data_IF_953856905396
#
_entry.id   IF_953856905396
#
_cell.length_a   1.000
_cell.length_b   1.000
_cell.length_c   1.000
_cell.angle_alpha   90.00
_cell.angle_beta   90.00
_cell.angle_gamma   90.00
#
_symmetry.space_group_name_H-M   'P 1'
#
loop_
_entity.id
_entity.type
_entity.pdbx_description
1 polymer ?
#
# COMPACT_ATOMS: atom_id res chain seq x y z
N UNK A 1 -16.15 -26.14 -9.15
CA UNK A 1 -14.83 -25.56 -8.96
C UNK A 1 -14.77 -24.68 -8.04
N UNK A 2 -15.66 -24.02 -7.63
CA UNK A 2 -15.27 -23.21 -6.24
C UNK A 2 -15.05 -23.78 -4.41
N UNK A 3 -14.89 -25.11 -4.68
CA UNK A 3 -14.07 -25.90 -3.47
C UNK A 3 -12.90 -26.05 -3.26
N UNK A 4 -12.39 -26.01 -4.72
CA UNK A 4 -10.49 -25.96 -5.21
C UNK A 4 -10.03 -24.95 -5.00
N UNK A 5 -10.93 -23.27 -5.27
CA UNK A 5 -10.84 -21.99 -5.25
C UNK A 5 -10.15 -21.78 -3.39
N UNK A 6 -11.53 -22.81 -2.80
CA UNK A 6 -11.35 -22.40 -1.38
C UNK A 6 -9.99 -22.61 -1.01
N UNK A 7 -9.81 -24.01 -1.30
CA UNK A 7 -8.80 -24.76 -0.65
C UNK A 7 -7.17 -23.88 -1.14
N UNK A 8 -7.51 -23.44 -2.26
CA UNK A 8 -6.52 -23.06 -2.83
C UNK A 8 -6.04 -21.32 -1.83
N UNK A 9 -7.02 -20.55 -1.66
CA UNK A 9 -6.64 -19.34 -0.85
C UNK A 9 -6.84 -19.65 0.51
N UNK A 10 -7.02 -20.84 1.30
CA UNK A 10 -6.70 -21.24 2.08
C UNK A 10 -5.29 -21.84 2.66
N UNK A 11 -4.63 -22.38 1.35
CA UNK A 11 -3.49 -22.68 1.72
C UNK A 11 -2.21 -20.90 1.64
N UNK A 12 -2.93 -20.30 0.65
CA UNK A 12 -1.99 -19.30 0.19
C UNK A 12 -2.33 -18.12 1.44
N UNK A 13 -3.51 -18.42 2.15
CA UNK A 13 -3.17 -17.67 3.85
C UNK A 13 -2.32 -17.89 4.41
N UNK A 14 -2.08 -19.57 4.58
CA UNK A 14 -1.44 -20.09 5.57
C UNK A 14 0.45 -20.06 5.49
N UNK A 15 0.67 -19.06 3.83
CA UNK A 15 1.90 -19.10 3.68
C UNK A 15 2.65 -17.66 4.26
N UNK A 16 3.48 -17.76 5.10
CA UNK A 16 3.87 -17.11 5.81
C UNK A 16 5.00 -16.17 5.01
N UNK A 17 5.48 -16.51 4.26
CA UNK A 17 5.95 -15.43 3.07
C UNK A 17 4.78 -14.28 2.30
N UNK A 18 3.86 -14.85 1.64
CA UNK A 18 2.60 -14.30 1.33
C UNK A 18 1.54 -13.22 2.48
N UNK A 19 1.85 -13.58 3.29
CA UNK A 19 1.07 -12.81 4.90
C UNK A 19 2.12 -11.51 5.17
N UNK A 20 3.38 -11.87 5.15
CA UNK A 20 4.46 -10.84 5.49
C UNK A 20 4.59 -9.77 4.37
N UNK A 21 4.35 -10.29 2.66
CA UNK A 21 4.62 -9.19 1.42
C UNK A 21 3.12 -8.56 2.31
N UNK A 22 2.33 -9.30 2.26
CA UNK A 22 0.90 -8.32 2.27
C UNK A 22 0.90 -7.69 3.69
N UNK A 23 1.64 -7.51 4.45
CA UNK A 23 1.53 -6.72 5.51
C UNK A 23 2.63 -5.50 5.01
N UNK A 24 3.95 -5.95 5.01
CA UNK A 24 4.59 -5.00 4.00
C UNK A 24 3.64 -4.08 3.00
N UNK A 25 3.02 -4.44 2.49
CA UNK A 25 2.41 -3.91 1.18
C UNK A 25 1.34 -3.09 1.60
N UNK A 26 1.11 -3.13 3.17
CA UNK A 26 -0.10 -2.70 4.01
C UNK A 26 0.14 -1.24 4.32
N UNK A 27 1.67 -1.75 4.68
CA UNK A 27 2.40 -0.79 5.85
C UNK A 27 2.84 0.31 4.34
N UNK A 28 3.38 0.41 3.29
CA UNK A 28 3.92 1.12 2.42
C UNK A 28 2.71 1.74 1.30
N UNK A 29 1.47 1.50 1.83
CA UNK A 29 0.23 2.06 0.99
C UNK A 29 -0.14 2.88 2.51
N UNK A 30 -0.41 2.30 3.32
CA UNK A 30 -0.76 3.61 4.65
C UNK A 30 0.63 4.85 4.61
N UNK A 31 1.76 4.52 4.98
CA UNK A 31 2.49 5.20 4.95
C UNK A 31 2.87 6.38 3.52
N UNK A 32 2.55 5.78 2.42
CA UNK A 32 2.15 6.58 0.65
C UNK A 32 1.09 7.52 1.35
N UNK A 33 -0.22 7.01 1.90
CA UNK A 33 -1.28 7.43 2.25
C UNK A 33 -1.14 8.68 3.17
N UNK A 34 -0.64 8.88 4.49
CA UNK A 34 -0.21 9.92 5.38
C UNK A 34 0.36 10.69 4.52
N UNK A 35 1.37 10.18 3.63
CA UNK A 35 2.66 11.46 3.19
C UNK A 35 1.66 12.29 1.98
N UNK A 36 0.43 11.52 1.61
CA UNK A 36 0.05 12.58 0.14
C UNK A 36 -1.40 12.87 1.51
N UNK A 37 -1.88 13.06 2.27
CA UNK A 37 -2.65 14.01 3.09
C UNK A 37 -1.92 14.92 3.84
N UNK A 38 -0.55 14.82 4.22
CA UNK A 38 -0.21 15.59 4.76
C UNK A 38 0.15 16.80 3.62
N UNK A 39 0.69 16.21 2.43
CA UNK A 39 1.17 17.44 1.40
C UNK A 39 -0.35 18.04 0.70
N UNK A 40 -1.36 17.67 0.50
CA UNK A 40 -2.80 17.68 0.26
C UNK A 40 -3.18 19.21 1.55
N UNK A 41 -3.09 18.55 2.46
CA UNK A 41 -3.62 19.23 3.92
C UNK A 41 -2.58 19.59 4.94
N UNK A 42 -2.36 21.00 4.88
CA UNK A 42 -1.47 21.52 5.85
C UNK A 42 -2.74 21.76 7.15
N UNK A 43 -1.97 21.02 8.42
CA UNK A 43 -2.39 20.86 9.07
C UNK A 43 -2.88 19.83 10.15
N UNK A 44 -3.33 19.65 11.45
CA UNK A 44 -3.91 18.59 11.97
C UNK A 44 -4.59 17.61 11.34
N UNK A 45 -4.24 16.07 11.32
CA UNK A 45 -5.34 15.22 10.90
C UNK A 45 -6.51 15.04 11.18
N UNK A 46 -7.03 15.96 12.48
CA UNK A 46 -8.63 16.34 12.66
C UNK A 46 -8.91 17.74 11.33
N UNK A 47 -8.27 18.58 11.15
CA UNK A 47 -8.57 19.80 10.37
C UNK A 47 -9.06 18.78 8.85
N UNK A 48 -7.75 18.05 8.57
CA UNK A 48 -7.84 17.55 7.28
C UNK A 48 -9.21 16.56 7.35
N UNK A 49 -9.81 15.94 8.46
CA UNK A 49 -11.03 15.12 7.66
C UNK A 49 -12.17 15.93 7.91
N UNK A 50 -12.54 17.20 7.99
CA UNK A 50 -12.97 18.05 7.63
C UNK A 50 -13.74 18.61 6.25
N UNK A 51 -12.68 18.19 5.55
CA UNK A 51 -12.48 18.39 3.94
C UNK A 51 -13.13 17.55 3.36
N UNK A 52 -13.86 17.57 2.38
CA UNK A 52 -15.21 16.55 1.85
C UNK A 52 -13.98 15.66 0.24
N UNK A 53 -12.91 16.42 0.50
CA UNK A 53 -11.76 15.37 -0.21
C UNK A 53 -10.89 14.25 0.48
N UNK A 54 -11.21 14.38 1.65
CA UNK A 54 -10.21 13.86 2.46
C UNK A 54 -11.14 12.23 2.42
N UNK A 55 -11.95 11.96 2.68
CA UNK A 55 -12.80 10.31 2.53
C UNK A 55 -12.35 10.11 1.13
N UNK A 56 -12.83 10.22 -0.26
CA UNK A 56 -11.94 10.13 -1.51
C UNK A 56 -10.66 9.58 -1.58
N UNK A 57 -9.59 10.51 -0.87
CA UNK A 57 -8.10 9.99 -1.23
C UNK A 57 -7.64 9.02 0.03
N UNK A 58 -8.65 8.34 1.03
CA UNK A 58 -8.59 7.22 1.72
C UNK A 58 -9.11 6.23 0.85
N UNK A 59 -10.13 5.92 -0.05
CA UNK A 59 -11.33 4.69 -0.43
C UNK A 59 -10.58 3.90 -1.07
N UNK A 60 -9.53 4.42 -2.35
CA UNK A 60 -8.84 3.80 -2.67
C UNK A 60 -7.54 2.29 -2.03
N UNK A 61 -7.06 3.25 -1.11
CA UNK A 61 -5.98 2.76 0.00
C UNK A 61 -6.83 1.43 0.52
N UNK A 62 -7.68 2.27 1.45
CA UNK A 62 -8.82 1.47 2.34
C UNK A 62 -9.41 -0.15 1.49
N UNK A 63 -9.96 -0.05 -0.21
CA UNK A 63 -10.47 -1.29 -0.71
C UNK A 63 -9.53 -2.01 -0.74
N UNK A 64 -7.88 -1.29 -1.68
CA UNK A 64 -6.76 -2.11 -1.77
C UNK A 64 -6.15 -3.43 -0.52
N UNK A 65 -5.56 -2.52 0.81
CA UNK A 65 -5.30 -3.62 1.58
C UNK A 65 -6.46 -3.72 2.21
N UNK A 66 -8.04 -3.35 2.25
CA UNK A 66 -9.54 -4.67 2.35
C UNK A 66 -9.25 -6.02 1.20
N UNK A 67 -8.95 -5.45 0.45
CA UNK A 67 -8.99 -6.79 -0.72
C UNK A 67 -7.53 -7.67 -1.09
N UNK A 68 -6.58 -6.69 0.33
CA UNK A 68 -5.34 -8.05 0.41
C UNK A 68 -5.50 -8.41 1.33
N UNK A 69 -6.11 -8.06 2.84
CA UNK A 69 -6.29 -9.30 3.64
C UNK A 69 -6.95 -10.03 3.03
N UNK A 70 -7.84 -9.97 2.50
CA UNK A 70 -8.81 -11.02 1.55
C UNK A 70 -8.23 -12.17 0.15
N UNK A 71 -7.28 -12.10 0.12
CA UNK A 71 -6.33 -11.81 -1.20
C UNK A 71 -6.90 -12.34 -2.02
N UNK A 72 -7.66 -10.80 -2.52
CA UNK A 72 -8.56 -11.24 -3.86
C UNK A 72 -7.60 -11.15 -4.87
N UNK A 73 -8.33 -11.49 -5.66
CA UNK A 73 -7.95 -11.31 -7.36
C UNK A 73 -7.26 -10.37 -7.78
N UNK A 74 -8.24 -8.95 -7.55
CA UNK A 74 -8.03 -7.96 -8.19
C UNK A 74 -6.74 -6.96 -7.54
N UNK A 75 -6.98 -6.97 -6.35
CA UNK A 75 -6.08 -5.90 -5.68
C UNK A 75 -4.75 -6.74 -5.69
N UNK A 76 -4.09 -8.45 -5.74
CA UNK A 76 -2.91 -8.75 -5.69
C UNK A 76 -2.63 -8.55 -7.28
N UNK A 77 -3.44 -8.58 -8.46
CA UNK A 77 -2.69 -8.15 -9.77
C UNK A 77 -2.47 -6.73 -9.47
N UNK A 78 -3.11 -5.72 -8.88
CA UNK A 78 -2.59 -4.68 -8.62
C UNK A 78 -1.14 -4.36 -7.86
N UNK A 79 -0.61 -5.59 -7.53
CA UNK A 79 0.38 -5.27 -5.89
C UNK A 79 1.34 -4.65 -7.01
N UNK A 80 2.07 -5.30 -7.86
CA UNK A 80 3.66 -4.82 -8.25
C UNK A 80 3.29 -2.47 -8.51
N UNK A 81 1.94 -2.31 -9.49
CA UNK A 81 1.81 -1.45 -9.80
C UNK A 81 1.09 -0.21 -8.64
N UNK A 82 0.39 -1.01 -7.54
CA UNK A 82 0.36 -0.30 -6.42
C UNK A 82 1.72 -0.02 -5.46
N UNK A 83 2.14 -1.01 -5.53
CA UNK A 83 4.03 -0.23 -4.77
C UNK A 83 4.94 0.71 -5.55
N UNK A 84 4.98 0.91 -6.57
CA UNK A 84 5.24 1.88 -7.09
C UNK A 84 4.30 2.88 -7.25
N UNK A 85 3.32 3.21 -7.46
CA UNK A 85 2.40 4.37 -7.06
C UNK A 85 2.54 4.57 -5.30
N UNK A 86 2.58 4.07 -4.69
CA UNK A 86 3.40 4.11 -3.47
C UNK A 86 4.28 5.22 -3.42
N UNK A 87 5.82 4.54 -4.05
CA UNK A 87 6.70 5.25 -3.84
C UNK A 87 6.74 6.37 -4.80
N UNK A 88 5.70 6.65 -5.92
CA UNK A 88 5.68 7.85 -6.70
C UNK A 88 5.06 8.88 -5.34
N UNK A 89 3.77 8.45 -4.88
CA UNK A 89 2.99 9.75 -4.04
C UNK A 89 3.98 9.97 -3.13
N UNK A 90 4.31 9.35 -2.26
CA UNK A 90 5.15 9.50 -1.03
C UNK A 90 6.57 10.59 -1.79
N UNK A 91 7.31 10.19 -2.71
CA UNK A 91 8.15 11.09 -3.41
C UNK A 91 7.66 12.20 -3.97
N UNK A 92 6.52 12.50 -4.55
CA UNK A 92 5.52 13.31 -4.83
C UNK A 92 5.28 15.16 -3.36
N UNK A 93 4.96 13.88 -2.34
CA UNK A 93 4.63 14.35 -0.88
C UNK A 93 5.77 14.97 -0.92
N UNK A 94 6.79 14.72 -0.22
CA UNK A 94 8.10 15.15 -0.56
C UNK A 94 9.12 16.42 -0.86
N UNK A 95 8.59 16.49 -2.28
CA UNK A 95 8.97 16.96 -3.56
C UNK A 95 7.81 18.52 -2.78
N UNK A 96 6.62 18.42 -2.56
CA UNK A 96 5.69 19.60 -2.42
C UNK A 96 6.33 19.81 -1.02
N UNK A 97 6.84 19.09 -0.23
CA UNK A 97 7.33 19.71 0.81
C UNK A 97 8.64 20.91 1.18
N UNK A 98 9.70 20.04 0.14
CA UNK A 98 10.55 21.00 -0.26
C UNK A 98 10.58 22.27 -1.55
N UNK A 99 9.52 22.49 -2.02
CA UNK A 99 8.78 22.99 -2.63
C UNK A 99 8.18 24.70 -1.88
N UNK A 100 7.34 24.06 -0.49
CA UNK A 100 7.16 24.92 -0.20
C UNK A 100 7.96 25.02 1.24
N UNK A 101 8.69 24.98 0.80
CA UNK A 101 10.08 25.34 2.34
C UNK A 101 9.27 24.55 3.39
N UNK A 102 8.90 23.61 4.02
CA UNK A 102 8.09 23.17 4.80
C UNK A 102 9.39 21.83 5.31
N UNK A 103 8.83 21.60 6.98
CA UNK A 103 9.73 20.60 7.14
C UNK A 103 9.79 19.30 6.06
N UNK A 104 10.96 19.09 5.75
CA UNK A 104 11.18 17.56 4.63
C UNK A 104 11.56 16.25 5.34
N UNK A 105 11.89 16.82 6.57
CA UNK A 105 12.84 15.17 7.50
C UNK A 105 11.59 14.31 7.69
N UNK A 106 10.13 14.47 8.27
CA UNK A 106 9.18 13.84 8.20
C UNK A 106 8.66 13.41 7.07
N UNK A 107 8.61 14.08 5.91
CA UNK A 107 8.04 13.35 4.22
C UNK A 107 8.92 12.15 4.10
N UNK A 108 10.77 13.11 4.34
CA UNK A 108 11.94 11.87 4.00
C UNK A 108 12.08 10.76 4.64
N UNK A 109 11.46 10.38 6.20
CA UNK A 109 11.51 9.69 6.63
C UNK A 109 10.86 8.53 6.05
N UNK A 110 9.18 8.88 5.94
CA UNK A 110 7.94 8.68 5.46
C UNK A 110 7.88 7.74 3.85
N UNK A 111 8.97 8.37 3.44
CA UNK A 111 9.08 8.14 1.87
C UNK A 111 10.17 7.28 1.94
N UNK A 112 11.02 6.98 2.90
CA UNK A 112 12.29 5.86 3.11
C UNK A 112 11.65 4.47 3.75
N UNK A 113 10.37 4.88 4.64
CA UNK A 113 9.79 3.91 5.40
C UNK A 113 8.94 2.85 3.74
N UNK A 114 7.68 3.64 3.02
CA UNK A 114 7.71 3.60 1.60
C UNK A 114 8.06 2.98 1.19
N UNK A 115 9.76 3.12 0.54
CA UNK A 115 10.47 2.58 -0.40
C UNK A 115 10.62 1.10 0.67
N UNK A 116 11.14 1.15 1.66
CA UNK A 116 12.07 -0.25 2.05
C UNK A 116 10.90 -1.16 2.59
N UNK A 117 9.52 -0.76 2.62
CA UNK A 117 8.64 -1.50 2.75
C UNK A 117 8.19 -2.21 2.02
N UNK A 118 8.40 -1.40 0.59
CA UNK A 118 7.59 -1.86 -0.74
C UNK A 118 8.46 -2.62 -1.70
N UNK A 119 9.85 -2.42 -1.59
CA UNK A 119 10.82 -3.32 -1.71
C UNK A 119 10.49 -4.74 -1.26
N UNK A 120 11.05 -4.47 0.24
CA UNK A 120 10.51 -5.85 0.75
C UNK A 120 9.54 -6.74 0.47
N UNK A 121 8.19 -6.42 0.40
CA UNK A 121 7.17 -6.50 0.14
C UNK A 121 7.35 -7.34 -1.29
N UNK A 122 7.98 -6.65 -2.48
CA UNK A 122 8.28 -7.34 -3.31
C UNK A 122 9.17 -8.30 -3.33
N UNK A 123 10.59 -8.07 -2.88
CA UNK A 123 11.17 -9.62 -2.36
C UNK A 123 10.47 -10.57 -1.97
N UNK A 124 9.13 -10.63 -1.31
CA UNK A 124 8.76 -11.72 -0.27
C UNK A 124 7.92 -12.09 -1.28
N UNK A 125 7.12 -11.11 -2.21
CA UNK A 125 5.84 -11.80 -3.01
C UNK A 125 7.04 -12.51 -4.12
N UNK A 126 8.07 -12.38 -4.34
CA UNK A 126 9.18 -12.94 -5.59
C UNK A 126 9.01 -14.22 -4.73
N UNK A 127 8.63 -15.68 -5.75
CA UNK A 127 8.76 -16.60 -5.56
C UNK A 127 7.67 -16.88 -3.91
N UNK A 128 7.09 -15.90 -3.41
CA UNK A 128 5.75 -16.83 -3.15
C UNK A 128 5.41 -17.58 -3.71
N UNK A 129 4.11 -18.36 -3.02
CA UNK A 129 3.30 -18.97 -3.72
C UNK A 129 2.27 -18.30 -4.66
N UNK A 130 2.13 -17.05 -4.19
CA UNK A 130 1.25 -15.71 -4.65
C UNK A 130 1.79 -15.16 -6.17
N UNK A 131 3.03 -15.33 -6.37
CA UNK A 131 3.69 -15.52 -7.73
C UNK A 131 3.47 -16.54 -8.55
N UNK A 132 3.91 -17.19 -7.57
CA UNK A 132 4.04 -18.93 -8.68
C UNK A 132 2.70 -19.40 -9.10
N UNK A 133 1.72 -19.18 -8.44
CA UNK A 133 0.35 -19.51 -8.23
C UNK A 133 -0.66 -18.88 -9.34
N UNK A 134 -0.33 -17.45 -9.02
CA UNK A 134 -0.91 -15.83 -9.39
C UNK A 134 -2.59 -15.92 -8.59
N UNK A 135 -2.78 -15.22 -9.75
CA UNK A 135 -4.35 -14.64 -8.49
C UNK A 135 -5.28 -15.51 -9.25
N UNK A 136 -5.36 -16.33 -9.53
CA UNK A 136 -6.42 -17.61 -9.78
C UNK A 136 -6.05 -17.33 -11.41
N UNK A 137 -5.94 -18.88 -12.07
CA UNK A 137 -6.95 -19.12 -13.27
C UNK A 137 -7.89 -19.43 -13.08
#
# INVERSE_FOLDING_TARGET
MRRRDQAYWQRLRKDRRSNAAAILATVAAVAANTALLAAAFPGTHYEARANLLYLPLMLPMAWWVLGLKDFEARPVRLWRPAMAVCGLVSAGSLLVHLYQGRDWMVPAIVLGITLAAAAASLLLLHGSLMDREGPAR
#
